data_IF_568137841785
#
_entry.id   IF_568137841785
#
_cell.length_a   1.000
_cell.length_b   1.000
_cell.length_c   1.000
_cell.angle_alpha   90.00
_cell.angle_beta   90.00
_cell.angle_gamma   90.00
#
_symmetry.space_group_name_H-M   'P 1'
#
loop_
_entity.id
_entity.type
_entity.pdbx_description
1 polymer ?
#
# COMPACT_ATOMS: atom_id res chain seq x y z
N UNK A 1 7.09 10.31 0.93
CA UNK A 1 6.36 8.87 0.71
C UNK A 1 6.44 8.18 1.05
N UNK A 2 5.18 6.85 1.88
CA UNK A 2 5.52 5.61 2.57
C UNK A 2 4.85 4.42 2.23
N UNK A 3 4.88 3.70 2.26
CA UNK A 3 4.06 2.76 1.64
C UNK A 3 3.94 1.56 2.95
N UNK A 4 2.46 1.51 2.72
CA UNK A 4 2.02 0.47 3.98
C UNK A 4 0.96 -0.55 3.57
N UNK A 5 1.15 -1.44 4.16
CA UNK A 5 0.11 -2.72 3.88
C UNK A 5 -0.85 -2.88 5.23
N UNK A 6 -2.08 -2.89 4.00
CA UNK A 6 -3.00 -3.33 4.69
C UNK A 6 -3.06 -5.32 5.45
N UNK A 7 -2.95 -5.06 7.09
CA UNK A 7 -3.01 -6.14 7.39
C UNK A 7 -3.82 -7.62 7.04
N UNK A 8 -5.01 -7.03 6.95
CA UNK A 8 -6.06 -7.99 6.64
C UNK A 8 -6.19 -8.43 5.54
N UNK A 9 -5.80 -7.82 4.37
CA UNK A 9 -5.95 -8.03 3.16
C UNK A 9 -4.36 -7.98 2.51
N UNK A 10 -3.64 -7.86 2.96
CA UNK A 10 -2.38 -7.93 2.02
C UNK A 10 -2.12 -6.90 0.86
N UNK A 11 -2.77 -5.84 0.36
CA UNK A 11 -2.75 -4.75 0.08
C UNK A 11 -1.87 -3.97 0.34
N UNK A 12 -0.95 -3.35 -0.81
CA UNK A 12 0.23 -2.45 -0.85
C UNK A 12 -0.52 -1.13 -0.79
N UNK A 13 -0.57 -0.19 -0.49
CA UNK A 13 -0.48 1.35 -0.81
C UNK A 13 0.49 2.82 -0.70
N UNK A 14 0.67 3.27 -1.69
CA UNK A 14 1.04 4.53 -1.74
C UNK A 14 0.50 5.45 -0.61
N UNK A 15 1.43 5.87 0.54
CA UNK A 15 1.00 7.47 1.17
C UNK A 15 1.51 8.25 0.20
N UNK A 16 0.53 9.17 0.04
CA UNK A 16 0.61 10.56 -0.44
C UNK A 16 0.55 11.71 0.85
N UNK A 17 1.82 12.75 0.71
CA UNK A 17 2.04 14.12 1.22
C UNK A 17 1.59 14.65 0.52
N UNK A 18 0.13 15.62 0.84
CA UNK A 18 0.07 17.10 0.36
C UNK A 18 0.38 18.02 1.43
N UNK A 19 1.31 18.71 0.92
CA UNK A 19 1.73 19.67 1.75
C UNK A 19 2.47 20.00 2.71
N UNK A 20 2.27 20.71 3.72
CA UNK A 20 2.75 20.64 4.98
C UNK A 20 3.18 19.50 5.79
N UNK A 21 3.15 18.39 4.73
CA UNK A 21 3.99 16.85 6.21
C UNK A 21 3.20 15.75 6.61
N UNK A 22 1.83 15.96 6.14
CA UNK A 22 0.68 15.24 6.63
C UNK A 22 0.07 14.56 5.79
N UNK A 23 0.24 12.87 5.40
CA UNK A 23 -0.73 12.00 4.89
C UNK A 23 -1.68 12.66 4.35
N UNK A 24 -2.26 12.58 3.11
CA UNK A 24 -3.62 13.41 3.11
C UNK A 24 -4.49 12.67 1.82
N UNK A 25 -3.90 10.94 1.77
CA UNK A 25 -4.62 10.04 1.15
C UNK A 25 -3.47 8.84 0.98
N UNK A 26 -4.29 8.09 0.37
CA UNK A 26 -3.62 6.88 0.29
C UNK A 26 -4.04 6.38 -0.90
N UNK A 27 -3.70 5.40 -1.91
CA UNK A 27 -3.77 4.72 -2.77
C UNK A 27 -3.06 3.26 -2.95
N UNK A 28 -4.35 2.72 -3.49
CA UNK A 28 -3.96 1.11 -3.78
C UNK A 28 -2.54 1.14 -4.84
N UNK A 29 -1.33 0.06 -5.00
CA UNK A 29 -0.40 -0.02 -5.48
C UNK A 29 -1.32 -0.98 -6.70
N UNK A 30 -1.23 -0.99 -7.76
CA UNK A 30 -2.11 -2.03 -8.62
C UNK A 30 -0.94 -2.53 -10.13
N UNK A 31 -1.02 -3.91 -10.15
CA UNK A 31 -0.81 -4.99 -11.14
C UNK A 31 -0.95 -3.72 -12.58
N UNK A 32 0.00 -4.54 -13.75
CA UNK A 32 -1.14 -4.11 -15.18
C UNK A 32 -2.17 -4.57 -15.32
N UNK A 33 -2.40 -5.53 -14.97
CA UNK A 33 -3.84 -5.62 -15.35
C UNK A 33 -4.98 -5.31 -14.25
N UNK A 34 -4.95 -4.47 -13.54
CA UNK A 34 -5.29 -3.61 -12.72
C UNK A 34 -5.96 -4.32 -11.21
N UNK A 35 -5.12 -5.04 -10.72
CA UNK A 35 -5.88 -6.12 -9.97
C UNK A 35 -4.70 -5.14 -8.54
N UNK A 36 -4.64 -5.29 -7.49
CA UNK A 36 -4.29 -4.83 -6.55
C UNK A 36 -2.95 -5.64 -5.91
N UNK A 37 -1.97 -4.73 -5.76
CA UNK A 37 -0.39 -5.54 -5.39
C UNK A 37 -0.52 -6.03 -4.54
N UNK A 38 -0.39 -7.66 -3.99
CA UNK A 38 -0.26 -8.20 -2.78
C UNK A 38 1.42 -8.08 -1.93
N UNK A 39 1.35 -7.61 -0.65
CA UNK A 39 3.14 -7.98 0.12
C UNK A 39 3.16 -9.28 -0.17
N UNK A 40 5.08 -9.53 -0.01
CA UNK A 40 5.16 -10.57 -0.20
C UNK A 40 5.44 -11.15 1.06
N UNK A 41 5.46 -10.38 1.95
CA UNK A 41 6.23 -10.84 3.59
C UNK A 41 4.77 -11.13 4.26
N UNK A 42 3.60 -10.52 3.64
CA UNK A 42 2.41 -10.66 4.39
C UNK A 42 1.64 -11.91 3.89
N UNK A 43 1.85 -11.93 2.36
CA UNK A 43 1.91 -13.58 1.48
C UNK A 43 2.08 -14.91 2.26
N UNK A 44 3.48 -14.50 2.71
CA UNK A 44 4.60 -15.31 3.50
C UNK A 44 3.42 -15.64 4.84
N UNK A 45 2.67 -14.55 5.50
CA UNK A 45 2.59 -14.67 6.54
C UNK A 45 3.66 -14.35 7.92
N UNK A 46 4.78 -12.89 7.41
CA UNK A 46 5.84 -12.50 7.98
C UNK A 46 5.89 -11.30 8.30
N UNK A 47 4.79 -10.85 8.50
CA UNK A 47 4.58 -9.22 8.75
C UNK A 47 3.68 -8.95 9.90
#
# INVERSE_FOLDING_TARGET
>A
MVLLVDRETGVEYLGVTAGLGNPSGITPLLNADGTPKINTEWQNHQL
#
